data_IF_596751291983
#
_entry.id   IF_596751291983
#
_cell.length_a   1.000
_cell.length_b   1.000
_cell.length_c   1.000
_cell.angle_alpha   90.00
_cell.angle_beta   90.00
_cell.angle_gamma   90.00
#
_symmetry.space_group_name_H-M   'P 1'
#
loop_
_entity.id
_entity.type
_entity.pdbx_description
1 polymer ?
#
# COMPACT_ATOMS: atom_id res chain seq x y z
N UNK A 1 -31.62 20.44 -34.95
CA UNK A 1 -30.24 19.80 -35.02
C UNK A 1 -29.61 19.71 -33.81
N UNK A 2 -29.56 18.61 -33.13
CA UNK A 2 -29.05 18.29 -31.64
C UNK A 2 -27.31 18.63 -32.03
N UNK A 3 -27.12 19.67 -31.12
CA UNK A 3 -25.95 19.97 -29.93
C UNK A 3 -25.29 18.81 -29.59
N UNK A 4 -24.47 18.15 -30.60
CA UNK A 4 -23.68 17.17 -30.26
C UNK A 4 -22.06 18.10 -30.27
N UNK A 5 -21.36 18.26 -29.43
CA UNK A 5 -19.86 18.02 -29.47
C UNK A 5 -19.45 16.98 -29.71
N UNK A 6 -19.34 16.73 -31.47
CA UNK A 6 -18.73 15.24 -31.94
C UNK A 6 -17.37 15.50 -31.76
N UNK A 7 -16.70 15.29 -31.01
CA UNK A 7 -14.82 14.82 -30.07
C UNK A 7 -14.55 13.51 -30.67
N UNK A 8 -14.82 13.23 -31.91
CA UNK A 8 -14.46 11.53 -32.86
C UNK A 8 -12.83 11.80 -32.16
N UNK A 9 -12.10 12.39 -31.78
CA UNK A 9 -10.50 11.95 -31.63
C UNK A 9 -10.55 11.40 -30.40
N UNK A 10 -11.88 11.35 -28.95
CA UNK A 10 -11.59 10.52 -28.10
C UNK A 10 -12.97 10.19 -27.40
N UNK A 11 -13.99 10.12 -28.32
CA UNK A 11 -15.34 9.14 -28.39
C UNK A 11 -15.01 7.63 -29.37
N UNK A 12 -14.68 7.07 -29.12
CA UNK A 12 -15.24 5.43 -29.13
C UNK A 12 -16.52 4.89 -29.37
N UNK A 13 -17.32 4.93 -30.08
CA UNK A 13 -18.80 4.85 -29.90
C UNK A 13 -18.60 3.03 -30.20
N UNK A 14 -17.82 2.46 -30.86
CA UNK A 14 -17.59 1.22 -31.11
C UNK A 14 -17.12 -0.03 -29.54
N UNK A 15 -16.05 1.12 -28.93
CA UNK A 15 -15.90 0.40 -27.48
C UNK A 15 -17.11 0.61 -26.60
N UNK A 16 -17.72 1.37 -26.91
CA UNK A 16 -18.83 1.59 -26.26
C UNK A 16 -19.90 0.88 -26.02
N UNK A 17 -20.00 -0.07 -27.26
CA UNK A 17 -21.22 -1.02 -27.70
C UNK A 17 -20.48 -2.44 -27.23
N UNK A 18 -19.25 -2.49 -27.55
CA UNK A 18 -18.66 -3.79 -27.20
C UNK A 18 -18.62 -4.07 -25.37
N UNK A 19 -18.30 -3.04 -24.92
CA UNK A 19 -18.41 -2.77 -23.15
C UNK A 19 -20.14 -2.87 -22.63
N UNK A 20 -20.97 -2.70 -22.93
CA UNK A 20 -22.46 -2.98 -22.80
C UNK A 20 -22.97 -4.18 -23.31
N UNK A 21 -22.46 -5.23 -24.24
CA UNK A 21 -22.58 -6.53 -24.27
C UNK A 21 -21.90 -7.15 -23.71
N UNK A 22 -20.70 -6.59 -22.92
CA UNK A 22 -19.91 -8.12 -22.28
C UNK A 22 -20.01 -7.87 -20.74
N UNK A 23 -20.31 -6.56 -20.07
CA UNK A 23 -20.97 -5.87 -18.67
C UNK A 23 -22.46 -6.51 -18.34
N UNK A 24 -23.31 -6.38 -19.53
CA UNK A 24 -25.16 -6.55 -19.26
C UNK A 24 -25.77 -5.00 -18.77
N UNK A 25 -26.65 -4.88 -20.10
CA UNK A 25 -27.59 -3.90 -19.63
C UNK A 25 -28.63 -5.16 -18.58
N UNK A 26 -28.69 -4.34 -17.82
CA UNK A 26 -29.88 -5.06 -16.89
C UNK A 26 -31.41 -4.68 -17.82
N UNK A 27 -32.07 -5.82 -17.14
CA UNK A 27 -33.31 -6.14 -18.15
C UNK A 27 -34.45 -5.15 -17.13
N UNK A 28 -34.00 -4.09 -16.10
CA UNK A 28 -34.62 -3.64 -15.00
C UNK A 28 -33.80 -2.89 -14.38
N UNK A 29 -34.19 -1.32 -14.03
CA UNK A 29 -33.16 -0.44 -13.31
C UNK A 29 -33.84 -0.80 -11.79
N UNK A 30 -33.23 -1.15 -11.28
CA UNK A 30 -33.17 -1.11 -9.70
C UNK A 30 -34.06 -0.19 -8.78
N UNK A 31 -35.24 -0.66 -8.46
CA UNK A 31 -36.01 0.70 -7.73
C UNK A 31 -35.76 1.26 -6.44
N UNK A 32 -35.79 2.00 -6.72
CA UNK A 32 -34.93 3.39 -5.72
C UNK A 32 -33.07 3.55 -6.12
N UNK A 33 -32.94 3.44 -7.33
CA UNK A 33 -31.69 3.43 -7.51
C UNK A 33 -30.86 5.13 -8.63
N UNK A 34 -32.33 6.24 -8.24
CA UNK A 34 -32.14 7.18 -8.79
C UNK A 34 -32.81 8.20 -8.79
N UNK A 35 -32.78 9.50 -7.51
CA UNK A 35 -33.06 10.64 -7.37
C UNK A 35 -33.25 11.79 -8.31
N UNK A 36 -33.91 12.87 -8.12
CA UNK A 36 -34.13 13.58 -9.55
C UNK A 36 -34.53 14.76 -8.56
N UNK A 37 -33.43 15.95 -8.89
CA UNK A 37 -34.10 17.41 -8.37
C UNK A 37 -34.63 18.22 -10.02
N UNK A 38 -35.51 19.18 -9.58
CA UNK A 38 -35.50 19.98 -10.53
C UNK A 38 -36.03 21.08 -10.19
N UNK A 39 -35.49 22.11 -10.61
CA UNK A 39 -35.76 23.62 -10.45
C UNK A 39 -36.94 24.63 -11.62
N UNK A 40 -37.83 24.96 -11.21
CA UNK A 40 -38.60 25.89 -11.85
C UNK A 40 -38.56 27.39 -11.36
N UNK A 41 -38.00 28.21 -11.56
CA UNK A 41 -37.38 29.26 -11.02
C UNK A 41 -36.79 28.83 -9.49
N UNK A 42 -37.64 29.31 -8.69
CA UNK A 42 -36.83 29.46 -7.27
C UNK A 42 -38.33 28.48 -6.54
N UNK A 43 -38.84 27.31 -7.16
CA UNK A 43 -39.75 26.03 -6.86
C UNK A 43 -38.80 24.85 -6.78
N UNK A 44 -38.45 24.09 -5.92
CA UNK A 44 -37.70 23.42 -5.96
C UNK A 44 -38.25 22.08 -5.51
N UNK A 45 -37.95 21.26 -6.68
CA UNK A 45 -38.97 19.19 -6.38
C UNK A 45 -38.09 18.72 -6.26
N UNK A 46 -38.12 17.68 -5.57
CA UNK A 46 -37.04 16.25 -5.01
C UNK A 46 -38.35 15.32 -5.41
N UNK A 47 -37.65 14.32 -6.45
CA UNK A 47 -38.24 12.87 -6.94
C UNK A 47 -37.36 11.90 -6.27
N UNK A 48 -37.64 11.32 -5.19
CA UNK A 48 -37.02 10.26 -4.43
C UNK A 48 -37.51 8.55 -5.43
N UNK A 49 -36.32 8.20 -5.54
CA UNK A 49 -36.90 6.59 -6.09
C UNK A 49 -37.72 6.72 -7.25
N UNK A 50 -37.17 7.70 -8.62
CA UNK A 50 -37.65 7.41 -10.31
C UNK A 50 -37.77 6.35 -10.54
N UNK A 51 -38.96 5.69 -11.47
CA UNK A 51 -39.17 5.19 -12.43
C UNK A 51 -38.50 5.13 -13.51
N UNK A 52 -38.41 3.74 -14.41
CA UNK A 52 -37.93 4.29 -16.05
C UNK A 52 -39.03 5.22 -16.86
N UNK A 53 -40.05 4.78 -16.69
CA UNK A 53 -41.25 5.27 -17.44
C UNK A 53 -40.93 7.59 -16.87
N UNK A 54 -40.42 7.97 -15.61
CA UNK A 54 -40.56 8.64 -15.17
C UNK A 54 -39.13 9.54 -15.72
N UNK A 55 -38.12 8.88 -15.34
CA UNK A 55 -37.16 9.08 -15.86
C UNK A 55 -36.48 9.67 -17.35
N UNK A 56 -37.66 8.38 -18.40
CA UNK A 56 -37.03 8.75 -19.87
C UNK A 56 -37.80 9.68 -20.00
N UNK A 57 -39.08 10.22 -19.70
CA UNK A 57 -40.01 11.37 -19.61
C UNK A 57 -39.48 12.45 -19.75
N UNK A 58 -38.57 12.52 -17.86
CA UNK A 58 -38.04 13.99 -17.87
C UNK A 58 -36.64 14.28 -18.68
N UNK A 59 -35.86 13.12 -19.05
CA UNK A 59 -34.40 13.09 -20.24
C UNK A 59 -35.08 13.68 -21.24
N UNK A 60 -36.22 13.25 -21.71
CA UNK A 60 -37.11 13.73 -23.02
C UNK A 60 -37.95 14.68 -22.89
N UNK A 61 -38.64 15.30 -22.28
CA UNK A 61 -39.66 16.33 -22.06
C UNK A 61 -38.25 18.21 -22.49
N UNK A 62 -37.25 18.04 -21.90
CA UNK A 62 -36.82 19.41 -22.03
C UNK A 62 -35.60 19.60 -23.04
N UNK A 63 -35.59 18.81 -24.19
CA UNK A 63 -34.34 18.73 -25.37
C UNK A 63 -34.74 19.82 -26.26
N UNK A 64 -36.15 20.31 -26.54
CA UNK A 64 -36.55 21.70 -27.24
C UNK A 64 -36.55 23.13 -27.28
N UNK A 65 -36.67 23.84 -28.24
CA UNK A 65 -36.61 25.26 -27.77
C UNK A 65 -37.51 25.63 -27.12
N UNK A 66 -37.78 26.88 -25.80
CA UNK A 66 -38.52 26.81 -24.55
C UNK A 66 -39.88 27.11 -25.62
N UNK A 67 -41.07 26.43 -24.93
CA UNK A 67 -42.36 26.75 -25.07
C UNK A 67 -42.69 28.18 -24.69
N UNK A 68 -43.13 29.13 -25.10
CA UNK A 68 -43.43 30.08 -24.18
C UNK A 68 -44.47 29.92 -22.91
N UNK A 69 -45.67 28.59 -23.53
CA UNK A 69 -47.06 28.19 -22.41
C UNK A 69 -46.45 27.72 -21.18
N UNK A 70 -45.37 27.14 -20.87
CA UNK A 70 -44.84 26.48 -19.56
C UNK A 70 -44.16 27.21 -19.07
N UNK A 71 -44.38 26.89 -17.39
CA UNK A 71 -43.22 27.37 -16.72
C UNK A 71 -41.70 26.49 -16.66
N UNK A 72 -40.47 27.04 -16.95
CA UNK A 72 -39.41 26.35 -17.61
C UNK A 72 -38.81 25.98 -16.21
N UNK A 73 -38.13 24.73 -16.70
CA UNK A 73 -37.35 23.71 -16.02
C UNK A 73 -36.10 24.72 -16.00
N UNK A 74 -35.18 25.20 -14.99
CA UNK A 74 -34.45 26.29 -15.23
C UNK A 74 -32.93 25.13 -14.43
N UNK A 75 -33.32 24.42 -14.39
CA UNK A 75 -32.17 23.15 -13.36
C UNK A 75 -32.81 21.90 -13.06
N UNK A 76 -31.54 20.46 -13.93
CA UNK A 76 -32.14 19.33 -13.47
C UNK A 76 -31.08 18.77 -12.68
N UNK A 77 -31.10 17.85 -11.75
CA UNK A 77 -29.90 17.40 -11.19
C UNK A 77 -30.09 15.88 -11.08
N UNK A 78 -29.64 14.60 -11.87
CA UNK A 78 -30.12 12.89 -11.58
C UNK A 78 -28.98 12.36 -10.74
N UNK A 79 -29.01 11.94 -9.51
CA UNK A 79 -28.16 11.43 -9.10
C UNK A 79 -28.30 9.81 -8.92
N UNK A 80 -27.74 8.76 -9.71
CA UNK A 80 -27.54 7.88 -9.97
C UNK A 80 -26.82 7.12 -9.15
N UNK A 81 -27.22 5.82 -8.17
CA UNK A 81 -26.21 4.86 -7.23
C UNK A 81 -25.74 3.67 -8.12
N UNK A 82 -24.58 3.88 -8.48
CA UNK A 82 -23.59 2.93 -8.96
C UNK A 82 -23.59 1.68 -8.06
N UNK A 83 -24.13 0.46 -8.39
CA UNK A 83 -23.67 -1.32 -7.89
C UNK A 83 -22.43 -1.38 -8.08
N UNK A 84 -21.44 -1.41 -6.67
CA UNK A 84 -20.18 -2.08 -7.15
C UNK A 84 -19.49 -3.47 -6.03
N UNK A 85 -19.59 -4.16 -6.92
CA UNK A 85 -19.04 -5.64 -6.80
C UNK A 85 -18.02 -5.77 -5.55
N UNK A 86 -16.70 -4.92 -5.88
CA UNK A 86 -16.02 -4.81 -4.85
C UNK A 86 -15.73 -3.26 -4.39
N UNK A 87 -15.48 -2.56 -3.44
CA UNK A 87 -15.57 -1.26 -3.08
C UNK A 87 -14.46 -0.18 -3.97
N UNK A 88 -12.97 -1.04 -3.52
CA UNK A 88 -11.87 -0.51 -3.98
C UNK A 88 -11.58 -0.86 -5.58
N UNK A 89 -11.86 -2.33 -6.40
CA UNK A 89 -10.86 -2.60 -7.37
C UNK A 89 -11.79 -3.37 -8.25
N UNK A 90 -13.36 -3.14 -8.22
CA UNK A 90 -14.42 -4.09 -9.15
C UNK A 90 -14.92 -2.77 -10.12
N UNK A 91 -15.64 -3.50 -11.14
CA UNK A 91 -16.23 -2.85 -12.27
C UNK A 91 -17.08 -1.87 -10.92
N UNK A 92 -17.82 -0.87 -12.11
CA UNK A 92 -18.45 -0.23 -11.26
C UNK A 92 -20.27 0.53 -12.41
N UNK A 93 -20.95 -1.23 -11.97
CA UNK A 93 -21.80 -1.10 -13.29
C UNK A 93 -23.18 -0.28 -13.00
N UNK A 94 -23.31 0.69 -14.05
CA UNK A 94 -24.85 1.35 -13.96
C UNK A 94 -25.94 0.20 -14.45
N UNK A 95 -26.77 0.00 -13.15
CA UNK A 95 -27.98 -1.07 -14.13
C UNK A 95 -28.92 -0.53 -14.70
N UNK A 96 -29.16 0.12 -15.93
CA UNK A 96 -30.35 0.86 -16.53
C UNK A 96 -30.73 -0.13 -17.59
N UNK A 97 -31.48 0.28 -18.13
CA UNK A 97 -32.39 -0.62 -19.52
C UNK A 97 -31.72 0.07 -20.68
N UNK A 98 -31.73 -0.68 -21.61
CA UNK A 98 -31.24 0.46 -23.34
C UNK A 98 -31.97 0.99 -23.35
N UNK A 99 -33.35 1.62 -23.27
CA UNK A 99 -33.99 2.51 -23.20
C UNK A 99 -33.54 3.82 -22.53
N UNK A 100 -33.20 3.33 -21.23
CA UNK A 100 -32.82 4.82 -20.10
C UNK A 100 -31.46 5.16 -20.80
N UNK A 101 -30.61 4.12 -21.16
CA UNK A 101 -29.03 4.05 -21.70
C UNK A 101 -29.41 5.18 -22.95
N UNK A 102 -30.50 5.21 -23.45
CA UNK A 102 -30.68 6.04 -24.70
C UNK A 102 -31.18 7.42 -24.86
N UNK A 103 -31.96 7.55 -23.91
CA UNK A 103 -32.43 8.75 -22.95
C UNK A 103 -31.07 9.65 -22.96
N UNK A 104 -30.19 8.67 -21.72
CA UNK A 104 -29.43 9.50 -20.90
C UNK A 104 -28.05 10.14 -22.26
N UNK A 105 -28.26 9.36 -23.33
CA UNK A 105 -27.49 9.87 -24.47
C UNK A 105 -28.02 10.94 -24.94
N UNK A 106 -29.19 10.72 -25.35
CA UNK A 106 -30.25 12.04 -26.01
C UNK A 106 -30.16 13.21 -24.80
N UNK A 107 -29.93 13.05 -23.69
CA UNK A 107 -30.13 14.45 -23.10
C UNK A 107 -29.10 15.03 -22.60
N UNK A 108 -27.79 14.73 -23.59
CA UNK A 108 -26.42 15.05 -23.28
C UNK A 108 -25.29 14.32 -22.86
N UNK A 109 -25.51 13.15 -22.45
CA UNK A 109 -24.91 12.03 -21.44
C UNK A 109 -23.24 12.08 -22.72
N UNK A 110 -22.40 11.88 -22.51
CA UNK A 110 -21.15 11.78 -23.15
C UNK A 110 -20.96 10.38 -23.17
N UNK A 111 -20.66 9.87 -23.86
CA UNK A 111 -20.35 8.13 -24.88
C UNK A 111 -19.10 7.95 -23.55
N UNK A 112 -17.92 8.65 -23.53
CA UNK A 112 -17.06 8.98 -22.92
C UNK A 112 -17.02 8.64 -21.40
N UNK A 113 -18.19 9.20 -20.76
CA UNK A 113 -18.35 8.94 -19.19
C UNK A 113 -18.86 7.22 -19.31
N UNK A 114 -20.13 7.25 -20.07
CA UNK A 114 -20.49 5.94 -20.17
C UNK A 114 -19.60 4.48 -20.45
N UNK A 115 -18.47 5.21 -21.00
CA UNK A 115 -17.66 4.16 -21.73
C UNK A 115 -16.78 3.85 -20.37
N UNK A 116 -16.17 4.99 -19.52
CA UNK A 116 -15.80 4.95 -18.24
C UNK A 116 -16.76 4.19 -17.42
N UNK A 117 -17.46 3.97 -17.17
CA UNK A 117 -18.85 3.52 -15.78
C UNK A 117 -18.47 2.15 -16.24
N UNK A 118 -18.70 1.65 -17.41
CA UNK A 118 -18.32 0.13 -17.89
C UNK A 118 -17.25 -0.52 -17.95
N UNK A 119 -16.15 0.16 -17.52
CA UNK A 119 -14.79 -0.06 -18.01
C UNK A 119 -14.32 -0.99 -16.89
N UNK A 120 -13.87 -2.66 -17.64
CA UNK A 120 -13.52 -3.69 -16.75
C UNK A 120 -12.40 -3.64 -15.68
N UNK A 121 -11.26 -2.92 -16.32
CA UNK A 121 -10.09 -1.92 -15.74
C UNK A 121 -10.34 -1.57 -14.69
N UNK A 122 -11.54 -0.99 -14.10
CA UNK A 122 -11.45 -0.22 -13.03
C UNK A 122 -11.26 1.01 -12.71
N UNK A 123 -10.50 1.31 -11.02
CA UNK A 123 -10.16 2.17 -10.76
C UNK A 123 -8.58 3.16 -11.38
N UNK A 124 -7.76 2.01 -11.80
CA UNK A 124 -6.61 3.03 -12.53
C UNK A 124 -7.00 3.04 -13.93
N UNK A 125 -7.87 2.92 -14.69
CA UNK A 125 -8.17 3.14 -15.98
C UNK A 125 -8.73 4.42 -16.14
N UNK A 126 -8.12 5.67 -15.36
CA UNK A 126 -9.17 6.90 -15.13
C UNK A 126 -8.99 7.50 -16.57
N UNK A 127 -10.77 7.66 -16.54
CA UNK A 127 -11.57 8.64 -17.30
C UNK A 127 -10.81 10.00 -16.88
N UNK A 128 -10.25 10.79 -17.86
CA UNK A 128 -9.62 11.95 -17.48
C UNK A 128 -10.81 13.19 -17.70
N UNK A 129 -10.21 14.57 -16.70
CA UNK A 129 -11.42 15.33 -16.57
C UNK A 129 -11.13 15.99 -17.63
N UNK A 130 -12.80 16.93 -17.94
CA UNK A 130 -12.89 17.06 -19.69
C UNK A 130 -13.88 17.95 -19.50
N UNK A 131 -13.29 19.19 -20.34
CA UNK A 131 -14.24 20.88 -20.57
C UNK A 131 -14.48 21.22 -21.46
N UNK A 132 -15.40 20.92 -22.28
CA UNK A 132 -15.80 21.31 -23.70
C UNK A 132 -16.87 22.99 -24.02
N UNK A 133 -16.44 23.71 -24.68
CA UNK A 133 -17.21 25.02 -24.77
C UNK A 133 -17.84 24.77 -26.55
N UNK A 134 -19.02 25.05 -26.81
CA UNK A 134 -19.53 24.94 -28.06
C UNK A 134 -20.25 26.41 -28.51
N UNK A 135 -19.12 26.88 -29.62
CA UNK A 135 -19.56 28.06 -29.74
C UNK A 135 -19.86 27.71 -31.15
N UNK A 136 -21.10 28.79 -31.70
CA UNK A 136 -21.76 29.55 -32.72
C UNK A 136 -20.70 29.74 -34.07
N UNK A 137 -20.90 29.05 -34.65
CA UNK A 137 -19.51 28.85 -36.07
C UNK A 137 -19.65 30.70 -36.39
N UNK A 138 -20.67 31.48 -36.57
CA UNK A 138 -20.52 32.73 -37.09
C UNK A 138 -20.51 33.65 -36.17
N UNK A 139 -21.07 33.47 -35.25
CA UNK A 139 -21.17 34.17 -34.32
C UNK A 139 -19.85 34.60 -32.57
N UNK A 140 -20.02 33.17 -32.74
CA UNK A 140 -18.52 33.16 -31.86
C UNK A 140 -18.92 32.94 -30.22
N UNK A 141 -20.34 33.04 -30.18
CA UNK A 141 -21.67 33.37 -28.76
C UNK A 141 -21.12 31.38 -28.51
N UNK A 142 -21.54 31.28 -27.14
CA UNK A 142 -21.44 29.93 -26.64
C UNK A 142 -22.47 29.84 -26.85
N UNK A 143 -22.63 28.62 -27.10
CA UNK A 143 -23.97 27.45 -27.18
C UNK A 143 -24.63 26.42 -26.13
N UNK A 144 -23.13 26.25 -25.34
CA UNK A 144 -23.22 25.08 -24.42
C UNK A 144 -21.85 24.89 -23.78
N UNK A 145 -21.99 24.42 -22.27
CA UNK A 145 -20.99 24.20 -21.82
C UNK A 145 -21.20 22.62 -21.35
N UNK A 146 -19.86 21.99 -21.44
CA UNK A 146 -20.08 20.72 -20.86
C UNK A 146 -18.81 20.24 -20.01
N UNK A 147 -18.88 19.63 -18.48
CA UNK A 147 -17.94 19.60 -18.06
C UNK A 147 -17.93 18.07 -17.48
N UNK A 148 -16.99 17.00 -17.68
CA UNK A 148 -17.19 15.90 -17.48
C UNK A 148 -15.86 15.19 -16.45
N UNK A 149 -16.03 14.84 -15.08
CA UNK A 149 -14.46 14.93 -14.36
C UNK A 149 -15.13 13.19 -13.31
N UNK A 150 -14.28 12.53 -12.68
CA UNK A 150 -14.31 11.67 -12.29
C UNK A 150 -13.63 11.77 -10.38
N UNK A 151 -13.73 11.30 -9.78
CA UNK A 151 -13.15 11.41 -8.19
C UNK A 151 -13.41 10.00 -7.74
N UNK A 152 -12.88 10.27 -6.49
CA UNK A 152 -12.77 8.98 -5.80
C UNK A 152 -12.44 10.13 -3.99
N UNK A 153 -13.11 9.31 -3.61
CA UNK A 153 -13.61 9.43 -1.92
C UNK A 153 -12.84 8.59 -0.94
N UNK A 154 -11.58 8.79 -0.59
CA UNK A 154 -10.86 8.26 0.04
C UNK A 154 -11.13 6.63 -0.37
N UNK A 155 -10.97 5.17 0.19
CA UNK A 155 -10.65 4.06 -0.07
C UNK A 155 -11.83 3.27 0.55
N UNK A 156 -12.48 3.68 1.23
CA UNK A 156 -13.73 3.23 1.40
C UNK A 156 -15.39 3.15 0.67
N UNK A 157 -15.14 3.93 -0.41
CA UNK A 157 -15.96 4.47 -1.39
C UNK A 157 -15.85 4.38 -2.68
N UNK A 158 -17.01 3.74 -3.79
CA UNK A 158 -16.50 3.90 -4.91
C UNK A 158 -16.44 4.83 -5.63
N UNK A 159 -16.32 4.76 -6.96
CA UNK A 159 -15.46 6.07 -7.73
C UNK A 159 -16.69 6.73 -8.25
N UNK A 160 -16.65 8.07 -8.31
CA UNK A 160 -18.48 8.71 -8.64
C UNK A 160 -17.68 9.81 -10.23
N UNK A 161 -18.60 9.64 -10.92
CA UNK A 161 -18.52 10.52 -12.01
C UNK A 161 -20.03 11.49 -12.02
N UNK A 162 -19.50 12.43 -12.45
CA UNK A 162 -20.23 13.72 -12.35
C UNK A 162 -19.68 14.46 -13.81
N UNK A 163 -20.90 14.67 -14.78
CA UNK A 163 -21.11 15.54 -15.65
C UNK A 163 -22.54 16.43 -15.75
N UNK A 164 -21.60 17.39 -16.12
CA UNK A 164 -22.71 18.77 -15.92
C UNK A 164 -22.47 19.50 -17.53
N UNK A 165 -23.81 19.60 -17.78
CA UNK A 165 -24.18 20.18 -19.38
C UNK A 165 -25.04 21.50 -18.98
N UNK A 166 -24.67 22.76 -19.59
CA UNK A 166 -25.35 24.22 -19.70
C UNK A 166 -25.54 24.01 -20.97
N UNK A 167 -27.01 24.29 -21.53
CA UNK A 167 -27.49 24.84 -22.90
C UNK A 167 -28.51 26.58 -22.25
N UNK A 168 -28.27 27.38 -23.24
CA UNK A 168 -29.03 29.25 -22.81
C UNK A 168 -30.17 28.76 -21.98
N UNK A 169 -30.71 27.58 -21.72
CA UNK A 169 -32.18 28.15 -20.96
C UNK A 169 -32.55 26.94 -19.47
N UNK A 170 -31.19 25.60 -19.95
CA UNK A 170 -31.21 24.58 -19.03
C UNK A 170 -29.53 24.13 -18.61
N UNK A 171 -29.52 23.42 -17.58
CA UNK A 171 -28.84 23.48 -16.48
C UNK A 171 -28.67 21.86 -16.27
N UNK A 172 -28.34 20.67 -16.67
CA UNK A 172 -28.39 19.61 -16.18
C UNK A 172 -27.27 19.08 -15.82
N UNK A 173 -27.51 18.23 -14.46
CA UNK A 173 -26.44 17.30 -13.83
C UNK A 173 -26.61 16.19 -14.16
N UNK A 174 -25.22 15.36 -14.50
CA UNK A 174 -25.70 13.54 -14.53
C UNK A 174 -24.63 13.19 -12.89
N UNK A 175 -24.71 12.66 -11.97
CA UNK A 175 -24.10 12.46 -10.96
C UNK A 175 -24.41 11.01 -11.00
N UNK A 176 -23.13 10.45 -11.09
CA UNK A 176 -23.23 8.57 -10.65
C UNK A 176 -22.37 8.70 -9.39
N UNK A 177 -23.32 7.89 -8.48
CA UNK A 177 -22.42 7.53 -7.27
C UNK A 177 -22.09 8.88 -6.13
N UNK A 178 -22.81 10.15 -6.70
CA UNK A 178 -23.03 11.50 -5.73
C UNK A 178 -22.57 11.31 -4.28
N UNK A 179 -21.78 11.14 -3.44
CA UNK A 179 -21.31 11.25 -2.25
C UNK A 179 -22.66 11.74 -1.32
N UNK A 180 -23.23 10.78 -0.25
CA UNK A 180 -24.45 10.48 0.51
C UNK A 180 -24.29 12.25 1.33
N UNK A 181 -23.23 12.55 1.86
CA UNK A 181 -22.93 12.95 2.79
C UNK A 181 -23.05 14.58 2.31
N UNK A 182 -22.39 14.71 0.85
CA UNK A 182 -22.93 16.00 0.03
C UNK A 182 -24.50 15.81 -0.47
N UNK A 183 -25.14 14.74 -0.67
CA UNK A 183 -26.48 14.84 -0.99
C UNK A 183 -27.32 15.50 0.08
N UNK A 184 -27.05 15.28 1.42
CA UNK A 184 -27.95 15.64 2.36
C UNK A 184 -27.93 16.66 2.52
N UNK A 185 -26.61 17.55 2.83
CA UNK A 185 -26.16 18.77 2.61
C UNK A 185 -26.64 20.21 1.43
N UNK A 186 -26.65 19.25 0.16
CA UNK A 186 -27.42 19.46 -0.78
C UNK A 186 -29.04 20.11 -0.32
N UNK A 187 -29.64 18.96 0.06
CA UNK A 187 -30.55 19.17 0.21
C UNK A 187 -30.91 20.26 1.70
N UNK A 188 -30.31 20.27 2.60
CA UNK A 188 -30.67 20.99 3.71
C UNK A 188 -30.26 22.64 3.12
N UNK A 189 -29.40 22.90 2.42
CA UNK A 189 -28.68 24.22 1.89
C UNK A 189 -30.14 24.53 0.79
N UNK A 190 -30.07 23.55 -0.17
CA UNK A 190 -31.60 24.29 -1.05
C UNK A 190 -32.45 24.27 -0.58
N UNK A 191 -33.21 23.71 1.01
CA UNK A 191 -34.14 24.07 1.55
C UNK A 191 -34.47 25.55 2.34
N UNK A 192 -33.00 25.71 2.73
CA UNK A 192 -33.07 26.81 3.80
C UNK A 192 -32.80 28.36 2.37
N UNK A 193 -32.08 27.99 1.50
CA UNK A 193 -31.59 28.94 0.47
C UNK A 193 -31.77 28.35 -1.11
N UNK A 194 -33.50 28.75 -1.58
CA UNK A 194 -33.38 28.00 -2.80
C UNK A 194 -32.71 28.83 -3.78
N UNK A 195 -32.62 29.90 -3.63
CA UNK A 195 -31.02 30.47 -4.51
C UNK A 195 -30.09 30.14 -4.51
N UNK A 196 -29.55 29.23 -4.17
CA UNK A 196 -28.60 28.59 -4.24
C UNK A 196 -28.47 27.46 -5.72
N UNK A 197 -29.77 27.06 -6.22
CA UNK A 197 -29.85 26.34 -7.30
C UNK A 197 -29.17 26.94 -8.74
N UNK A 198 -29.29 28.44 -8.42
CA UNK A 198 -28.76 29.40 -9.59
C UNK A 198 -27.56 29.45 -9.72
N UNK A 199 -26.86 29.18 -8.67
CA UNK A 199 -25.68 29.15 -8.25
C UNK A 199 -24.62 27.77 -9.00
N UNK A 200 -24.33 28.47 -10.12
CA UNK A 200 -23.05 27.08 -10.78
C UNK A 200 -21.99 26.79 -10.38
N UNK A 201 -21.94 25.38 -10.66
CA UNK A 201 -20.57 24.67 -9.96
C UNK A 201 -20.66 24.26 -8.27
N UNK A 202 -21.74 24.53 -7.35
CA UNK A 202 -22.18 24.59 -6.09
C UNK A 202 -22.27 22.86 -6.07
N UNK A 203 -22.83 22.32 -6.78
CA UNK A 203 -22.71 20.65 -6.80
C UNK A 203 -21.44 20.13 -6.67
N UNK A 204 -20.48 20.83 -7.34
CA UNK A 204 -19.25 20.40 -7.71
C UNK A 204 -18.19 20.43 -6.52
N UNK A 205 -18.59 22.04 -6.29
CA UNK A 205 -17.73 22.63 -4.64
C UNK A 205 -17.99 21.98 -3.74
N UNK A 206 -19.33 21.27 -3.46
CA UNK A 206 -19.74 20.51 -2.37
C UNK A 206 -19.40 19.03 -2.43
N UNK A 207 -19.04 18.46 -3.13
CA UNK A 207 -18.58 17.08 -3.24
C UNK A 207 -17.20 16.82 -3.17
N UNK A 208 -16.34 18.49 -3.74
CA UNK A 208 -14.62 18.26 -3.51
C UNK A 208 -15.12 18.42 -1.94
N UNK A 209 -15.64 19.40 -0.94
CA UNK A 209 -15.49 19.51 0.28
C UNK A 209 -15.36 17.86 1.32
N UNK A 210 -16.57 17.26 0.74
CA UNK A 210 -17.27 16.04 1.27
C UNK A 210 -16.06 14.93 0.92
N UNK A 211 -15.36 15.21 -0.50
CA UNK A 211 -14.02 14.55 -0.78
C UNK A 211 -12.88 14.22 -0.05
N UNK A 212 -12.55 15.85 0.46
CA UNK A 212 -11.48 16.42 0.99
C UNK A 212 -11.41 15.80 3.14
N UNK A 213 -12.71 15.57 3.18
CA UNK A 213 -13.37 15.36 4.72
C UNK A 213 -12.82 13.48 4.71
N UNK A 214 -13.32 12.86 3.44
CA UNK A 214 -13.06 11.21 3.17
C UNK A 214 -11.52 11.11 3.30
N UNK A 215 -10.62 11.97 2.42
CA UNK A 215 -9.08 11.84 2.79
C UNK A 215 -9.11 11.72 3.86
N UNK A 216 -9.28 13.15 4.79
CA UNK A 216 -8.87 13.23 5.75
C UNK A 216 -8.72 12.58 6.96
N UNK A 217 -10.11 11.45 6.55
CA UNK A 217 -10.57 10.42 7.30
C UNK A 217 -9.85 9.34 7.89
N UNK A 218 -9.53 9.33 5.83
CA UNK A 218 -7.89 7.91 5.59
C UNK A 218 -6.99 8.44 6.36
N UNK A 219 -6.34 9.12 6.05
CA UNK A 219 -5.09 9.90 6.34
C UNK A 219 -5.09 9.52 8.05
N UNK A 220 -6.69 10.50 8.88
CA UNK A 220 -6.22 10.33 10.10
C UNK A 220 -6.62 8.73 11.30
N UNK A 221 -6.85 7.53 10.07
CA UNK A 221 -6.63 6.41 10.47
C UNK A 221 -5.19 6.18 10.41
N UNK A 222 -4.31 5.76 8.76
CA UNK A 222 -3.32 5.60 8.99
C UNK A 222 -2.24 6.27 9.66
N UNK A 223 -2.43 7.30 9.89
CA UNK A 223 -2.02 8.23 10.61
C UNK A 223 -1.85 7.72 12.71
N UNK A 224 -2.98 7.42 13.17
CA UNK A 224 -3.00 6.81 14.45
C UNK A 224 -2.12 5.52 14.76
N UNK A 225 -2.41 4.66 13.68
CA UNK A 225 -1.68 3.36 12.89
C UNK A 225 0.03 3.66 13.30
N UNK A 226 0.45 4.64 12.68
CA UNK A 226 1.74 5.08 13.21
C UNK A 226 2.12 5.13 14.85
N UNK A 227 1.22 6.09 15.17
CA UNK A 227 1.69 6.39 16.88
C UNK A 227 1.89 5.91 17.55
N UNK A 228 0.47 4.67 17.27
CA UNK A 228 0.86 3.78 17.65
C UNK A 228 2.07 3.16 17.59
N UNK A 229 2.69 2.59 16.99
CA UNK A 229 4.12 1.76 16.46
C UNK A 229 4.94 2.79 16.94
N UNK A 230 5.29 3.82 17.01
CA UNK A 230 5.98 5.04 17.39
C UNK A 230 6.04 4.92 19.28
N UNK A 231 4.80 4.77 19.84
CA UNK A 231 4.82 4.71 20.78
C UNK A 231 5.24 3.60 21.54
N UNK A 232 4.57 2.23 20.71
CA UNK A 232 5.06 0.74 21.52
C UNK A 232 6.38 0.58 21.39
N UNK A 233 7.37 1.01 22.34
CA UNK A 233 8.57 0.90 23.08
C UNK A 233 8.79 -0.85 22.65
N UNK A 234 9.35 -1.52 21.55
CA UNK A 234 9.80 -2.61 21.29
C UNK A 234 9.76 -3.74 22.33
N UNK A 235 8.94 -4.77 22.52
CA UNK A 235 9.51 -6.03 23.12
C UNK A 235 9.57 -6.55 21.87
N UNK A 236 10.84 -7.40 22.41
CA UNK A 236 11.84 -7.73 20.88
C UNK A 236 11.26 -9.25 20.55
N UNK A 237 9.90 -9.89 20.81
CA UNK A 237 9.03 -10.53 21.11
C UNK A 237 8.35 -11.03 18.84
N UNK A 238 8.10 -9.42 18.56
CA UNK A 238 7.39 -9.17 17.58
C UNK A 238 7.75 -8.21 16.54
N UNK A 239 9.27 -8.45 16.22
CA UNK A 239 9.71 -7.44 15.38
C UNK A 239 8.92 -7.74 13.95
N UNK A 240 9.07 -8.76 13.11
CA UNK A 240 9.15 -8.96 12.30
C UNK A 240 7.19 -9.11 11.75
N UNK A 241 6.33 -8.89 12.73
CA UNK A 241 4.97 -8.05 12.58
C UNK A 241 4.90 -7.10 12.25
N UNK A 242 5.87 -6.41 13.20
CA UNK A 242 5.94 -4.69 13.61
C UNK A 242 6.43 -4.28 11.91
N UNK A 243 7.52 -5.04 11.53
CA UNK A 243 8.37 -4.42 10.16
C UNK A 243 7.34 -4.88 8.96
N UNK A 244 6.28 -6.25 8.98
CA UNK A 244 5.14 -5.87 7.89
C UNK A 244 4.37 -5.08 7.98
N UNK A 245 3.41 -4.85 8.98
CA UNK A 245 2.79 -3.30 9.31
C UNK A 245 3.39 -2.19 8.75
N UNK A 246 4.88 -1.94 9.25
CA UNK A 246 5.40 -0.58 8.75
C UNK A 246 5.39 -0.53 7.30
N UNK A 247 6.08 -1.70 6.29
CA UNK A 247 6.47 -1.79 5.09
C UNK A 247 4.51 -1.48 4.26
N UNK A 248 3.30 -2.23 5.14
CA UNK A 248 2.33 -2.16 4.44
C UNK A 248 1.63 -0.44 4.51
N UNK A 249 1.88 -0.09 5.54
CA UNK A 249 1.58 1.75 5.99
C UNK A 249 2.62 2.29 5.09
N UNK A 250 3.59 2.32 5.02
CA UNK A 250 4.47 2.92 4.05
C UNK A 250 4.15 2.70 2.64
N UNK A 251 3.72 1.64 1.98
CA UNK A 251 2.94 1.39 0.89
C UNK A 251 1.61 2.23 0.47
N UNK A 252 0.84 2.04 1.76
CA UNK A 252 -0.45 2.89 2.09
C UNK A 252 -0.15 4.37 1.57
N UNK A 253 0.65 4.48 2.15
CA UNK A 253 1.51 6.43 2.41
C UNK A 253 1.80 6.70 0.69
N UNK A 254 2.50 6.00 0.44
CA UNK A 254 2.65 6.14 -1.02
C UNK A 254 1.49 6.35 -2.23
N UNK A 255 0.27 5.36 -1.91
CA UNK A 255 -1.16 5.77 -2.83
C UNK A 255 -1.58 6.78 -2.38
N UNK A 256 -1.54 7.05 -1.02
CA UNK A 256 -2.62 8.16 -0.47
C UNK A 256 -2.00 9.25 -1.25
N UNK A 257 -0.20 9.68 -1.36
CA UNK A 257 0.42 10.48 -1.84
C UNK A 257 -0.56 10.70 -3.68
N UNK A 258 -0.04 9.89 -4.05
CA UNK A 258 -0.59 9.84 -5.48
C UNK A 258 -1.91 10.18 -5.74
N UNK A 259 -2.99 9.73 -4.89
CA UNK A 259 -4.50 9.76 -5.09
C UNK A 259 -4.79 11.39 -4.40
N UNK A 260 -4.08 12.01 -3.55
CA UNK A 260 -4.44 13.30 -3.16
C UNK A 260 -3.55 14.25 -3.87
N UNK A 261 -2.02 14.01 -5.30
CA UNK A 261 -1.94 14.76 -5.92
C UNK A 261 -2.56 14.65 -7.08
N UNK A 262 -3.66 13.22 -7.18
CA UNK A 262 -4.75 13.45 -8.66
C UNK A 262 -5.68 14.33 -7.95
N UNK A 263 -6.10 14.50 -7.00
CA UNK A 263 -7.48 15.31 -6.54
C UNK A 263 -6.90 16.50 -6.58
N UNK A 264 -5.64 17.02 -6.34
CA UNK A 264 -5.30 18.27 -6.33
C UNK A 264 -5.55 18.58 -7.90
N UNK A 265 -4.84 17.92 -9.05
CA UNK A 265 -4.95 18.39 -10.37
C UNK A 265 -6.52 18.28 -10.97
N UNK A 266 -7.73 17.66 -10.48
CA UNK A 266 -8.72 17.74 -10.77
C UNK A 266 -9.31 19.35 -9.77
N UNK A 267 -9.35 19.10 -8.50
CA UNK A 267 -9.39 20.60 -8.32
C UNK A 267 -8.92 21.73 -9.11
N UNK A 268 -7.42 21.72 -9.83
CA UNK A 268 -6.53 22.94 -10.17
C UNK A 268 -7.21 22.78 -11.75
N UNK A 269 -8.15 21.27 -12.26
CA UNK A 269 -9.12 21.85 -13.56
C UNK A 269 -10.28 22.31 -13.46
N UNK A 270 -11.15 21.97 -12.42
CA UNK A 270 -12.18 22.77 -11.82
C UNK A 270 -11.99 24.28 -11.65
N UNK A 271 -10.87 24.29 -11.24
CA UNK A 271 -10.83 26.12 -10.95
C UNK A 271 -10.40 26.43 -12.44
N UNK A 272 -9.60 26.10 -13.26
CA UNK A 272 -8.98 26.72 -14.55
C UNK A 272 -10.41 26.31 -15.27
N UNK A 273 -11.06 25.32 -15.16
CA UNK A 273 -12.14 25.53 -16.65
C UNK A 273 -13.63 26.17 -15.86
N UNK A 274 -13.66 26.89 -15.05
CA UNK A 274 -14.22 27.51 -14.11
C UNK A 274 -13.64 28.99 -14.63
N UNK A 275 -12.80 29.43 -14.47
CA UNK A 275 -12.11 30.38 -14.97
C UNK A 275 -12.72 30.63 -16.40
N UNK A 276 -12.35 29.24 -17.40
CA UNK A 276 -12.55 29.56 -18.75
C UNK A 276 -14.40 29.77 -18.85
N UNK A 277 -14.78 29.38 -18.49
CA UNK A 277 -16.58 29.44 -18.41
C UNK A 277 -16.74 30.64 -18.01
N UNK A 278 -15.88 31.58 -16.58
CA UNK A 278 -16.59 32.53 -16.76
C UNK A 278 -16.06 33.88 -17.71
N UNK A 279 -15.09 33.66 -18.23
CA UNK A 279 -14.40 34.43 -19.28
C UNK A 279 -15.46 34.35 -20.46
N UNK A 280 -15.96 33.12 -20.77
CA UNK A 280 -16.68 32.71 -21.79
C UNK A 280 -18.35 33.40 -22.33
N UNK A 281 -19.02 33.33 -20.85
CA UNK A 281 -20.24 33.47 -20.32
C UNK A 281 -20.46 35.27 -19.74
N UNK A 282 -19.67 35.89 -19.17
CA UNK A 282 -19.32 37.14 -18.77
C UNK A 282 -19.33 37.88 -19.82
N UNK A 283 -17.99 38.14 -20.92
CA UNK A 283 -18.13 38.72 -22.02
C UNK A 283 -19.80 38.44 -22.52
N UNK A 284 -20.88 38.10 -22.12
CA UNK A 284 -22.07 38.07 -23.10
C UNK A 284 -23.23 38.32 -21.95
N UNK A 285 -22.71 39.18 -20.97
CA UNK A 285 -24.05 39.86 -19.91
C UNK A 285 -23.39 41.09 -19.31
N UNK A 286 -23.81 42.05 -20.20
CA UNK A 286 -23.77 43.58 -19.78
C UNK A 286 -23.97 44.04 -18.30
N UNK A 287 -24.63 43.50 -17.45
CA UNK A 287 -25.28 43.54 -16.15
C UNK A 287 -24.66 42.95 -15.32
N UNK A 288 -23.52 43.72 -14.68
CA UNK A 288 -23.21 43.26 -13.49
C UNK A 288 -23.93 43.80 -12.19
N UNK A 289 -25.19 42.89 -11.55
CA UNK A 289 -25.67 42.86 -10.46
C UNK A 289 -24.76 43.10 -9.75
N UNK A 290 -24.21 44.43 -9.13
CA UNK A 290 -23.78 44.62 -7.52
C UNK A 290 -24.46 43.35 -6.34
N UNK A 291 -24.05 42.35 -6.74
CA UNK A 291 -24.39 41.48 -5.28
C UNK A 291 -23.56 40.31 -4.92
N UNK A 292 -23.04 40.36 -4.05
CA UNK A 292 -21.84 39.88 -2.94
C UNK A 292 -22.17 38.31 -2.96
N UNK A 293 -22.40 37.35 -4.35
CA UNK A 293 -21.99 36.01 -4.47
C UNK A 293 -20.38 35.73 -4.43
N UNK A 294 -20.21 34.76 -3.25
CA UNK A 294 -18.88 34.55 -3.07
C UNK A 294 -18.27 33.84 -4.54
N UNK A 295 -17.54 34.14 -4.90
CA UNK A 295 -17.20 33.20 -6.08
C UNK A 295 -16.47 31.85 -5.82
N UNK A 296 -16.84 31.28 -6.74
CA UNK A 296 -16.69 29.50 -6.45
C UNK A 296 -15.23 29.40 -6.36
N UNK A 297 -14.48 30.04 -7.07
CA UNK A 297 -13.08 30.13 -7.64
C UNK A 297 -12.48 30.23 -6.43
N UNK A 298 -12.68 30.85 -4.98
CA UNK A 298 -12.42 31.11 -4.10
C UNK A 298 -12.11 29.97 -3.06
N UNK A 299 -13.65 29.18 -3.34
CA UNK A 299 -14.37 28.08 -2.60
C UNK A 299 -13.05 26.54 -3.41
N UNK A 300 -13.02 26.99 -4.47
CA UNK A 300 -11.62 25.48 -5.42
C UNK A 300 -10.28 25.41 -4.75
N UNK A 301 -9.67 27.20 -4.84
CA UNK A 301 -8.46 27.83 -3.79
C UNK A 301 -8.37 27.25 -2.50
N UNK A 302 -9.48 26.90 -1.92
CA UNK A 302 -9.36 26.46 -0.20
C UNK A 302 -9.49 25.50 -0.43
N UNK A 303 -9.85 24.57 -1.29
CA UNK A 303 -10.03 23.20 -1.35
C UNK A 303 -8.82 23.00 -1.31
N UNK A 304 -8.21 23.46 -2.75
CA UNK A 304 -6.77 22.89 -2.95
C UNK A 304 -5.65 22.94 -2.28
N UNK A 305 -5.63 24.17 -1.49
CA UNK A 305 -4.61 24.52 -0.13
C UNK A 305 -5.14 23.24 0.78
N UNK A 306 -6.20 22.87 0.89
CA UNK A 306 -6.33 21.64 2.22
C UNK A 306 -5.81 20.44 1.26
N UNK A 307 -6.03 20.34 0.19
CA UNK A 307 -5.63 19.27 -0.22
C UNK A 307 -3.97 19.29 0.01
N UNK A 308 -3.35 20.49 -0.37
CA UNK A 308 -2.03 20.65 -0.24
C UNK A 308 -1.40 20.20 1.19
N UNK A 309 -2.28 20.73 1.86
CA UNK A 309 -2.00 20.55 3.55
C UNK A 309 -1.90 19.02 3.34
N UNK A 310 -3.09 18.43 3.73
CA UNK A 310 -3.18 16.75 3.64
C UNK A 310 -1.74 16.01 2.33
N UNK A 311 -1.33 16.68 2.13
CA UNK A 311 -0.42 15.87 0.85
C UNK A 311 1.40 16.07 1.64
N UNK A 312 1.19 17.06 2.17
CA UNK A 312 2.55 17.84 2.83
C UNK A 312 2.59 16.91 4.07
N UNK A 313 1.40 16.46 4.90
CA UNK A 313 1.35 15.68 5.88
C UNK A 313 1.80 14.05 5.55
N UNK A 314 1.10 13.82 4.51
CA UNK A 314 1.55 12.40 4.63
C UNK A 314 2.45 12.22 3.90
N UNK A 315 3.61 13.00 2.88
CA UNK A 315 4.91 13.01 2.85
C UNK A 315 5.56 12.67 4.01
N UNK A 316 5.03 13.86 5.30
CA UNK A 316 6.05 13.87 7.08
C UNK A 316 5.89 12.32 7.47
N UNK A 317 4.64 11.76 7.16
CA UNK A 317 3.78 10.43 7.74
C UNK A 317 4.78 9.19 6.95
N UNK A 318 4.81 9.57 5.81
CA UNK A 318 5.82 8.06 4.91
C UNK A 318 7.19 8.48 5.47
N UNK A 319 7.57 9.49 5.76
CA UNK A 319 9.38 9.75 6.17
C UNK A 319 9.28 9.72 7.60
N UNK A 320 8.52 9.75 8.04
CA UNK A 320 8.42 9.20 9.85
C UNK A 320 8.51 7.18 9.53
N UNK A 321 7.46 6.57 8.95
CA UNK A 321 7.16 5.50 8.76
C UNK A 321 8.57 4.89 8.38
N UNK A 322 9.44 5.68 7.57
CA UNK A 322 10.50 4.72 7.10
C UNK A 322 11.77 5.06 8.04
N UNK A 323 11.86 6.28 8.68
CA UNK A 323 12.44 6.34 9.95
C UNK A 323 12.42 5.53 11.12
N UNK A 324 11.33 4.64 10.97
CA UNK A 324 10.74 3.53 11.79
C UNK A 324 11.21 2.03 11.64
N UNK A 325 10.54 1.92 10.53
CA UNK A 325 11.50 1.04 9.30
C UNK A 325 13.12 0.78 9.45
N UNK A 326 14.00 1.94 9.58
CA UNK A 326 15.36 2.20 9.64
C UNK A 326 15.32 1.38 11.10
N UNK A 327 15.04 2.28 11.88
CA UNK A 327 15.12 2.06 13.02
C UNK A 327 14.91 0.30 13.57
N UNK A 328 14.05 -0.25 13.17
CA UNK A 328 13.75 -1.98 13.40
C UNK A 328 14.94 -2.34 12.72
N UNK A 329 15.36 -2.43 11.90
CA UNK A 329 15.92 -2.88 10.96
C UNK A 329 17.64 -2.58 12.31
N UNK A 330 17.51 -2.05 12.43
CA UNK A 330 19.08 -1.62 13.15
C UNK A 330 18.88 -2.45 14.38
N UNK A 331 18.22 -2.53 15.22
CA UNK A 331 17.88 -3.18 15.94
C UNK A 331 17.62 -4.64 16.01
N UNK A 332 17.00 -5.07 15.11
CA UNK A 332 17.20 -6.63 14.62
C UNK A 332 18.76 -7.11 14.30
N UNK A 333 19.51 -6.23 13.59
CA UNK A 333 20.58 -6.60 13.91
C UNK A 333 21.65 -6.21 14.81
N UNK A 334 21.57 -5.65 15.39
CA UNK A 334 21.63 -5.41 17.10
C UNK A 334 21.70 -6.72 18.07
N UNK A 335 20.34 -7.21 18.15
CA UNK A 335 19.87 -8.08 18.35
C UNK A 335 20.92 -9.33 18.31
N UNK A 336 20.65 -9.12 17.32
CA UNK A 336 21.28 -10.53 16.09
C UNK A 336 22.71 -10.78 16.57
N UNK A 337 23.43 -9.87 16.16
CA UNK A 337 25.09 -9.48 16.55
C UNK A 337 26.06 -9.74 17.99
N UNK A 338 24.49 -9.28 19.01
CA UNK A 338 24.42 -9.61 20.47
C UNK A 338 24.35 -11.34 20.86
N UNK A 339 23.32 -11.71 20.10
CA UNK A 339 23.04 -13.04 19.65
C UNK A 339 24.50 -14.03 19.42
N UNK A 340 24.97 -13.32 18.42
CA UNK A 340 25.85 -14.10 17.77
C UNK A 340 27.57 -14.02 18.88
N UNK A 341 27.88 -12.85 19.37
CA UNK A 341 28.56 -12.53 20.78
C UNK A 341 28.59 -13.81 21.62
N UNK A 342 27.39 -13.43 21.97
CA UNK A 342 26.91 -14.98 23.53
C UNK A 342 27.48 -16.23 23.08
N UNK A 343 26.97 -16.47 21.47
CA UNK A 343 27.56 -18.22 20.79
C UNK A 343 29.18 -18.74 20.97
N UNK A 344 29.83 -16.97 20.13
CA UNK A 344 31.25 -17.26 20.42
C UNK A 344 32.35 -17.59 21.64
N UNK A 345 31.40 -16.43 22.38
CA UNK A 345 32.28 -16.46 24.15
C UNK A 345 31.44 -18.18 24.61
N UNK A 346 29.66 -18.41 24.41
CA UNK A 346 30.10 -20.04 24.79
C UNK A 346 30.80 -20.77 24.18
N UNK A 347 31.15 -21.01 23.09
CA UNK A 347 31.58 -21.93 22.39
C UNK A 347 33.56 -21.38 22.43
N UNK A 348 33.87 -20.72 22.57
CA UNK A 348 35.12 -19.98 23.43
C UNK A 348 35.05 -21.06 24.61
N UNK A 349 34.23 -20.77 25.61
CA UNK A 349 34.27 -21.26 27.01
C UNK A 349 34.21 -23.12 26.86
N UNK A 350 33.32 -23.32 26.00
CA UNK A 350 33.41 -24.85 25.39
C UNK A 350 34.45 -25.45 24.82
N UNK A 351 35.56 -24.67 24.05
CA UNK A 351 36.64 -24.77 23.34
C UNK A 351 37.83 -25.19 24.76
N UNK A 352 37.57 -23.95 25.83
CA UNK A 352 38.24 -23.76 26.91
C UNK A 352 38.69 -25.41 27.95
N UNK A 353 37.35 -25.35 28.09
CA UNK A 353 36.89 -26.69 29.36
C UNK A 353 37.13 -27.84 28.14
N UNK A 354 36.91 -27.80 26.75
CA UNK A 354 37.38 -29.11 26.16
C UNK A 354 38.89 -29.37 26.41
N UNK A 355 39.64 -27.99 25.97
CA UNK A 355 41.07 -28.23 26.11
C UNK A 355 41.34 -28.92 27.77
N UNK A 356 40.98 -28.41 28.92
CA UNK A 356 41.26 -28.77 29.82
C UNK A 356 40.95 -30.27 30.21
N UNK A 357 39.97 -30.83 30.18
CA UNK A 357 39.08 -32.05 29.98
C UNK A 357 40.29 -33.10 29.20
N UNK A 358 40.54 -32.58 27.93
CA UNK A 358 41.60 -33.15 27.29
C UNK A 358 43.11 -33.35 27.96
N UNK A 359 43.39 -32.55 28.85
CA UNK A 359 44.62 -32.18 29.19
C UNK A 359 44.67 -33.42 30.22
N UNK A 360 43.83 -33.41 30.92
CA UNK A 360 43.28 -34.04 32.17
C UNK A 360 43.16 -35.49 31.87
N UNK A 361 42.49 -35.64 30.85
CA UNK A 361 42.81 -37.04 29.58
C UNK A 361 44.56 -37.38 29.85
N UNK A 362 45.15 -36.82 29.10
CA UNK A 362 46.18 -37.42 28.98
C UNK A 362 47.22 -37.52 29.64
N UNK A 363 46.60 -37.16 31.19
CA UNK A 363 47.59 -36.83 32.11
C UNK A 363 47.20 -38.24 32.90
N UNK A 364 45.87 -38.59 33.04
CA UNK A 364 45.41 -40.09 33.40
C UNK A 364 46.15 -41.14 32.47
N UNK A 365 45.87 -41.01 31.14
CA UNK A 365 46.61 -41.71 30.17
C UNK A 365 47.71 -42.22 30.66
N UNK A 366 48.91 -40.63 30.82
CA UNK A 366 50.17 -41.31 31.33
C UNK A 366 50.56 -41.95 32.36
N UNK A 367 49.80 -41.58 33.59
CA UNK A 367 49.47 -42.68 34.83
C UNK A 367 49.37 -44.09 34.71
N UNK A 368 48.29 -44.57 33.70
CA UNK A 368 48.29 -45.95 33.23
C UNK A 368 49.21 -46.40 32.85
N UNK A 369 49.97 -45.78 31.77
CA UNK A 369 51.14 -46.14 31.26
C UNK A 369 52.15 -46.64 31.86
N UNK A 370 52.75 -45.14 32.75
CA UNK A 370 53.47 -46.23 34.10
C UNK A 370 53.14 -46.85 35.32
N UNK A 371 51.76 -47.45 35.49
CA UNK A 371 51.46 -48.30 36.32
C UNK A 371 51.14 -50.08 35.73
N UNK A 372 50.74 -49.67 34.10
CA UNK A 372 50.21 -50.91 33.84
C UNK A 372 51.73 -51.92 33.62
N UNK A 373 52.24 -51.69 32.92
CA UNK A 373 53.74 -52.65 33.11
C UNK A 373 54.53 -52.87 33.98
N UNK A 374 54.23 -51.98 35.32
CA UNK A 374 54.40 -52.75 36.59
C UNK A 374 53.68 -53.31 37.37
N UNK A 375 52.21 -53.65 36.85
CA UNK A 375 51.02 -54.06 37.62
C UNK A 375 51.55 -55.72 36.89
N UNK A 376 51.67 -55.40 35.21
CA UNK A 376 51.70 -56.91 35.03
C UNK A 376 52.96 -57.69 35.15
N UNK A 377 54.08 -56.75 35.47
CA UNK A 377 55.23 -57.85 35.58
C UNK A 377 54.82 -58.20 37.17
N UNK A 378 54.98 -57.53 38.18
CA UNK A 378 54.07 -57.90 39.07
C UNK A 378 53.20 -59.04 39.70
N UNK A 379 52.18 -58.86 38.38
CA UNK A 379 50.54 -60.47 38.40
C UNK A 379 51.80 -61.49 38.29
N UNK A 380 52.99 -61.45 37.03
CA UNK A 380 53.56 -62.58 36.56
C UNK A 380 54.43 -63.23 37.78
N UNK A 381 55.03 -62.35 38.62
CA UNK A 381 56.33 -62.61 39.18
C UNK A 381 55.83 -62.56 40.94
N UNK A 382 54.29 -62.56 41.12
CA UNK A 382 53.63 -62.54 42.00
C UNK A 382 53.69 -64.07 42.42
N UNK A 383 53.18 -64.99 41.98
CA UNK A 383 52.86 -66.44 41.78
C UNK A 383 54.21 -67.25 41.76
N UNK A 384 55.38 -66.47 41.99
CA UNK A 384 56.69 -67.10 41.81
C UNK A 384 57.80 -66.77 42.96
N UNK A 385 57.21 -65.86 43.39
CA UNK A 385 58.46 -65.17 44.62
C UNK A 385 57.55 -65.28 45.93
N UNK A 386 56.64 -65.21 46.42
CA UNK A 386 56.35 -65.61 47.85
C UNK A 386 56.17 -66.77 48.01
N UNK A 387 56.49 -67.56 48.84
CA UNK A 387 56.31 -68.57 49.49
C UNK A 387 56.05 -68.62 51.13
N UNK A 388 54.57 -69.43 51.54
CA UNK A 388 54.43 -69.42 52.95
C UNK A 388 55.23 -70.26 53.85
N UNK A 389 55.75 -69.73 54.46
CA UNK A 389 56.42 -70.91 55.65
C UNK A 389 55.45 -70.48 56.94
N UNK A 390 55.41 -71.60 57.88
CA UNK A 390 54.46 -71.93 59.22
C UNK A 390 54.96 -70.96 60.47
N UNK A 391 56.07 -69.84 59.70
CA UNK A 391 56.39 -69.11 61.16
C UNK A 391 56.69 -67.24 61.23
N UNK A 392 56.21 -67.21 59.37
CA UNK A 392 55.75 -65.73 58.90
C UNK A 392 56.49 -65.45 57.16
N UNK A 393 55.61 -64.42 57.25
CA UNK A 393 56.00 -64.46 55.56
C UNK A 393 57.47 -63.91 55.15
N UNK A 394 58.04 -64.91 54.51
CA UNK A 394 59.79 -65.15 53.96
C UNK A 394 59.64 -64.16 52.63
N UNK A 395 60.18 -63.59 52.03
CA UNK A 395 61.38 -62.76 50.79
C UNK A 395 62.50 -63.50 50.55
N UNK A 396 62.15 -63.92 49.09
CA UNK A 396 62.82 -64.83 48.47
C UNK A 396 64.70 -63.79 47.67
N UNK A 397 65.61 -64.45 48.12
CA UNK A 397 66.44 -63.31 47.40
C UNK A 397 66.91 -63.52 46.16
N UNK A 398 65.47 -63.79 45.38
CA UNK A 398 65.75 -62.96 44.02
C UNK A 398 65.10 -61.71 43.50
N UNK A 399 65.04 -61.15 44.75
CA UNK A 399 63.85 -60.15 44.62
C UNK A 399 64.23 -59.00 43.64
N UNK A 400 65.92 -58.64 43.55
CA UNK A 400 66.38 -57.68 42.61
C UNK A 400 65.33 -58.24 40.92
N UNK A 401 65.24 -59.35 40.58
CA UNK A 401 64.86 -59.34 38.92
C UNK A 401 63.78 -58.34 38.84
N UNK A 402 62.68 -58.39 39.94
CA UNK A 402 61.45 -57.40 39.46
C UNK A 402 61.95 -55.58 39.07
N UNK A 403 62.79 -55.11 40.19
CA UNK A 403 63.53 -54.17 39.61
C UNK A 403 63.88 -53.74 38.34
N UNK A 404 65.06 -54.93 37.75
CA UNK A 404 66.06 -55.04 36.54
C UNK A 404 64.75 -55.50 35.71
N UNK A 405 63.88 -55.92 35.33
CA UNK A 405 63.00 -56.13 34.33
C UNK A 405 61.66 -55.42 34.31
N UNK A 406 61.18 -54.31 35.39
CA UNK A 406 60.28 -53.81 35.19
C UNK A 406 60.83 -52.23 34.67
N UNK A 407 61.96 -51.91 35.10
CA UNK A 407 62.39 -50.55 34.45
C UNK A 407 62.41 -50.35 32.91
N UNK A 408 63.33 -51.54 32.43
CA UNK A 408 63.55 -51.48 30.89
C UNK A 408 61.97 -51.61 30.30
N UNK A 409 61.07 -51.93 30.44
CA UNK A 409 59.99 -52.41 30.19
C UNK A 409 59.13 -50.78 30.33
N UNK A 410 58.91 -50.18 31.37
CA UNK A 410 58.61 -49.22 31.37
C UNK A 410 59.07 -47.77 30.79
N UNK A 411 60.83 -48.43 30.41
CA UNK A 411 61.37 -47.20 29.83
C UNK A 411 61.03 -47.23 28.49
N UNK A 412 60.98 -48.03 27.65
CA UNK A 412 60.39 -48.60 26.27
C UNK A 412 58.87 -47.55 25.96
N UNK A 413 57.88 -48.29 27.19
CA UNK A 413 56.60 -47.51 26.79
C UNK A 413 56.51 -46.56 26.70
N UNK A 414 57.20 -45.62 27.71
CA UNK A 414 57.42 -44.38 27.48
C UNK A 414 58.33 -43.87 26.24
N UNK A 415 59.25 -44.02 26.08
CA UNK A 415 59.84 -44.01 24.39
C UNK A 415 59.19 -44.22 23.23
N UNK A 416 58.49 -45.11 23.17
CA UNK A 416 56.97 -45.58 21.98
C UNK A 416 56.35 -44.42 21.83
N UNK A 417 56.09 -43.88 23.43
CA UNK A 417 54.50 -43.14 23.54
C UNK A 417 55.11 -41.41 23.10
N UNK A 418 56.26 -40.99 23.02
CA UNK A 418 57.03 -39.60 23.47
C UNK A 418 57.45 -39.12 22.02
N UNK A 419 58.07 -40.62 21.41
CA UNK A 419 58.09 -40.70 19.52
C UNK A 419 56.75 -40.71 18.83
N UNK A 420 55.83 -40.96 19.21
CA UNK A 420 54.49 -41.41 18.41
C UNK A 420 53.76 -39.67 18.97
N UNK A 421 53.96 -39.12 20.03
CA UNK A 421 53.54 -37.47 20.01
C UNK A 421 53.93 -36.65 19.76
N UNK A 422 55.90 -36.36 19.45
CA UNK A 422 56.58 -35.78 18.25
C UNK A 422 56.24 -36.18 17.19
N UNK A 423 55.86 -37.11 16.14
CA UNK A 423 55.02 -37.44 15.24
C UNK A 423 53.93 -36.85 14.67
N UNK A 424 53.21 -36.86 15.68
CA UNK A 424 51.40 -36.37 15.71
C UNK A 424 51.55 -35.12 15.46
N UNK A 425 52.40 -34.28 16.43
CA UNK A 425 52.47 -32.55 16.36
C UNK A 425 53.47 -31.92 15.69
N UNK A 426 54.48 -33.22 14.97
CA UNK A 426 54.87 -32.07 13.99
C UNK A 426 54.35 -32.24 12.40
N UNK A 427 53.48 -33.34 12.11
CA UNK A 427 52.66 -33.66 10.88
C UNK A 427 51.14 -32.61 10.79
N UNK A 428 50.75 -32.21 12.75
CA UNK A 428 49.75 -31.60 12.74
C UNK A 428 50.10 -29.72 12.34
N UNK A 429 51.17 -29.55 12.58
CA UNK A 429 52.15 -28.21 12.32
C UNK A 429 52.28 -28.23 10.57
N UNK A 430 52.46 -29.26 10.13
CA UNK A 430 52.68 -29.10 8.69
C UNK A 430 51.41 -28.99 7.79
N UNK A 431 50.29 -29.47 7.82
CA UNK A 431 48.67 -29.29 7.76
C UNK A 431 48.49 -27.86 8.08
N UNK A 432 48.77 -27.23 8.92
CA UNK A 432 48.10 -25.95 9.39
C UNK A 432 49.27 -24.87 8.59
N UNK A 433 50.47 -25.25 8.21
CA UNK A 433 51.26 -24.09 7.52
C UNK A 433 50.94 -24.43 6.01
N UNK A 434 50.49 -25.32 5.57
CA UNK A 434 49.65 -25.52 3.84
C UNK A 434 48.62 -24.92 3.98
N UNK A 435 47.72 -25.20 5.09
CA UNK A 435 46.14 -24.08 4.64
C UNK A 435 46.26 -22.63 5.03
N UNK A 436 47.18 -22.34 5.76
CA UNK A 436 47.65 -20.94 6.07
C UNK A 436 48.31 -20.45 4.39
N UNK A 437 48.96 -21.20 3.86
CA UNK A 437 49.73 -21.06 2.05
C UNK A 437 48.46 -20.67 1.51
N UNK A 438 47.81 -21.75 1.56
CA UNK A 438 46.26 -21.86 0.45
C UNK A 438 45.46 -20.07 0.49
N UNK A 439 45.15 -20.17 2.00
CA UNK A 439 44.79 -18.75 2.49
C UNK A 439 44.82 -17.44 2.29
N UNK A 440 46.41 -17.40 1.79
CA UNK A 440 47.45 -16.49 1.27
C UNK A 440 47.26 -16.36 0.36
N UNK A 441 47.13 -17.33 -0.47
CA UNK A 441 47.35 -17.10 -1.94
C UNK A 441 45.89 -16.88 -2.80
N UNK A 442 44.79 -17.07 -2.18
CA UNK A 442 43.37 -17.11 -2.41
C UNK A 442 43.85 -15.54 -2.06
N UNK A 443 43.65 -14.67 -1.66
CA UNK A 443 43.54 -13.21 -1.20
C UNK A 443 44.44 -12.38 -2.04
N UNK A 444 45.89 -12.99 -2.28
CA UNK A 444 46.44 -12.38 -3.36
C UNK A 444 46.40 -12.59 -4.84
N UNK A 445 45.55 -13.63 -5.30
CA UNK A 445 45.50 -13.64 -6.70
C UNK A 445 44.13 -12.87 -7.63
N UNK A 446 43.66 -12.08 -6.67
CA UNK A 446 41.97 -11.05 -7.43
C UNK A 446 42.88 -9.63 -7.99
N UNK A 447 44.11 -9.03 -7.73
CA UNK A 447 44.17 -8.15 -8.29
C UNK A 447 45.54 -8.13 -9.13
N UNK A 448 45.03 -8.89 -10.53
CA UNK A 448 45.61 -8.70 -11.86
C UNK A 448 45.08 -9.53 -12.85
N UNK A 449 43.99 -8.37 -13.45
CA UNK A 449 42.96 -8.62 -15.02
C UNK A 449 43.00 -7.12 -15.18
N UNK A 450 43.63 -6.88 -16.08
CA UNK A 450 43.22 -5.65 -16.73
C UNK A 450 42.16 -5.41 -17.73
#
# INVERSE_FOLDING_TARGET
MALRPHHPEISDEDDLDKRLELHGVSDELKKGGVDVCEAVGDEIRWHCGADEDFLIRMLQSHNGPPKPERPQVTFRAFFFKLSSYDRIYGPSSLHVSKPVLKALQAAGMPAMVLSAIYEPEGVWAKMGDAFFLDREAESGKVLSSNLSYRYTFGWDNSVSYTHFSRTLHLRTYFCMNYPAPARTRLETYLRRHPELVQREWFIDALAADEGLKAWQGVVGTKRRLLVDFERQRSRQSNMDAATEALHLLSRDWHTLLQDLSDFSAQLQFLRNSYAKYLNAFENSSQNRDEGGSSNIDESFEVLDSRCNIYRRWVVNYRDRTNIRINLLFHLANQASARTSTKIALATASVAEQTQRDSASMITIAAVTMLFLPGTFVSAILSSTFFQYDAHGLGVSNKWWILPATTLPLMVIVFAVWFWWQRVRIAKAEKLQREAKGEVGEDMGGGSSVG
#
